data_IF_591055503271
#
_entry.id   IF_591055503271
#
_cell.length_a   1.000
_cell.length_b   1.000
_cell.length_c   1.000
_cell.angle_alpha   90.00
_cell.angle_beta   90.00
_cell.angle_gamma   90.00
#
_symmetry.space_group_name_H-M   'P 1'
#
loop_
_entity.id
_entity.type
_entity.pdbx_description
1 polymer ?
#
# COMPACT_ATOMS: atom_id res chain seq x y z
N UNK A 1 6.02 3.68 -38.62
CA UNK A 1 7.21 4.04 -37.72
C UNK A 1 7.37 2.92 -37.10
N UNK A 2 8.80 2.10 -36.64
CA UNK A 2 8.52 1.09 -35.53
C UNK A 2 8.11 1.21 -34.23
N UNK A 3 7.57 0.48 -34.08
CA UNK A 3 7.05 0.39 -32.37
C UNK A 3 7.68 -0.26 -31.96
N UNK A 4 7.92 0.44 -30.46
CA UNK A 4 9.09 -0.38 -29.55
C UNK A 4 8.08 -0.39 -27.97
N UNK A 5 8.53 -1.65 -27.67
CA UNK A 5 7.59 -2.25 -26.33
C UNK A 5 8.90 -1.99 -25.78
N UNK A 6 8.37 -1.75 -24.21
CA UNK A 6 9.00 -1.49 -22.99
C UNK A 6 8.63 -1.32 -21.58
N UNK A 7 8.97 -2.44 -21.01
CA UNK A 7 8.33 -2.36 -19.87
C UNK A 7 9.05 -1.30 -18.91
N UNK A 8 8.21 -0.12 -17.79
CA UNK A 8 8.65 0.38 -17.20
C UNK A 8 8.20 0.48 -15.60
N UNK A 9 9.65 0.34 -14.53
CA UNK A 9 9.27 0.29 -13.54
C UNK A 9 9.37 1.90 -13.35
N UNK A 10 8.35 2.53 -12.52
CA UNK A 10 8.72 4.06 -11.69
C UNK A 10 8.01 4.33 -10.59
N UNK A 11 8.15 5.30 -10.44
CA UNK A 11 7.90 6.10 -8.92
C UNK A 11 6.26 6.53 -9.53
N UNK A 12 5.39 6.86 -8.20
CA UNK A 12 4.00 7.28 -8.56
C UNK A 12 4.35 8.77 -9.02
N UNK A 13 3.24 9.74 -10.11
CA UNK A 13 3.60 11.00 -10.53
C UNK A 13 4.41 10.93 -11.96
N UNK A 14 4.62 9.53 -11.78
CA UNK A 14 5.60 9.41 -13.47
C UNK A 14 4.67 9.32 -14.81
N UNK A 15 4.68 10.39 -15.35
CA UNK A 15 3.66 10.06 -17.04
C UNK A 15 4.78 9.86 -17.87
N UNK A 16 3.76 7.85 -18.16
CA UNK A 16 4.25 7.83 -19.15
C UNK A 16 4.35 7.96 -20.78
N UNK A 17 3.78 8.95 -20.69
CA UNK A 17 3.10 9.75 -22.23
C UNK A 17 4.23 10.62 -22.23
N UNK A 18 4.88 11.48 -21.27
CA UNK A 18 6.55 12.25 -21.07
C UNK A 18 7.25 11.64 -21.72
N UNK A 19 7.42 10.36 -21.04
CA UNK A 19 8.70 9.66 -20.79
C UNK A 19 8.73 9.00 -22.31
N UNK A 20 7.72 8.50 -22.75
CA UNK A 20 7.58 8.60 -24.13
C UNK A 20 8.25 9.50 -25.33
N UNK A 21 7.93 10.56 -25.05
CA UNK A 21 7.65 11.78 -26.18
C UNK A 21 9.50 12.46 -25.48
N UNK A 22 9.84 12.63 -24.41
CA UNK A 22 11.10 12.64 -23.83
C UNK A 22 12.58 11.04 -24.90
N UNK A 23 11.95 10.23 -24.78
CA UNK A 23 12.85 9.09 -25.02
C UNK A 23 13.03 9.25 -26.83
N UNK A 24 11.56 9.77 -27.43
CA UNK A 24 11.53 9.88 -28.79
C UNK A 24 12.15 11.40 -29.12
N UNK A 25 12.52 12.50 -28.45
CA UNK A 25 13.29 13.61 -28.53
C UNK A 25 14.15 13.41 -28.22
N UNK A 26 15.06 12.28 -27.46
CA UNK A 26 16.16 12.04 -27.34
C UNK A 26 16.95 11.13 -28.33
N UNK A 27 16.19 10.33 -29.12
CA UNK A 27 16.55 9.59 -30.30
C UNK A 27 16.74 10.55 -31.51
N UNK A 28 16.28 11.18 -31.44
CA UNK A 28 15.90 12.80 -32.95
C UNK A 28 15.11 12.24 -33.81
N UNK A 29 14.16 11.43 -33.23
CA UNK A 29 12.93 11.32 -34.26
C UNK A 29 11.15 11.56 -33.67
N UNK A 30 11.47 11.81 -32.45
CA UNK A 30 9.96 12.13 -31.89
C UNK A 30 9.34 10.71 -31.26
N UNK A 31 8.23 11.16 -30.72
CA UNK A 31 7.91 9.71 -30.30
C UNK A 31 6.26 10.27 -29.23
N UNK A 32 5.47 9.14 -29.08
CA UNK A 32 4.55 9.22 -28.99
C UNK A 32 4.07 7.91 -27.85
N UNK A 33 3.41 7.81 -27.13
CA UNK A 33 2.72 6.76 -26.81
C UNK A 33 1.21 6.10 -27.57
N UNK A 34 1.47 5.01 -27.74
CA UNK A 34 0.63 4.35 -28.95
C UNK A 34 0.00 3.51 -28.21
N UNK A 35 0.18 2.44 -26.84
CA UNK A 35 -0.79 1.46 -26.00
C UNK A 35 0.13 1.90 -25.20
N UNK A 36 -0.55 1.38 -23.59
CA UNK A 36 -0.10 1.40 -22.62
C UNK A 36 -1.12 0.05 -21.89
N UNK A 37 -0.33 -0.70 -20.90
CA UNK A 37 -1.05 -1.47 -19.89
C UNK A 37 -0.12 -1.43 -18.88
N UNK A 38 -1.10 -1.35 -17.60
CA UNK A 38 -0.51 -1.41 -16.43
C UNK A 38 -0.39 -3.03 -16.10
N UNK A 39 0.52 -3.32 -15.70
CA UNK A 39 0.95 -4.81 -15.07
C UNK A 39 0.90 -4.94 -13.63
N UNK A 40 1.29 -3.76 -13.21
CA UNK A 40 1.35 -3.41 -11.34
C UNK A 40 1.13 -2.31 -11.00
N UNK A 41 0.56 -2.23 -9.47
CA UNK A 41 0.36 -1.12 -9.05
C UNK A 41 0.97 -1.47 -7.18
N UNK A 42 1.80 -1.44 -7.07
CA UNK A 42 2.67 -1.52 -5.47
C UNK A 42 2.33 -3.05 -5.41
N UNK A 43 1.93 -3.68 -4.58
CA UNK A 43 1.42 -5.11 -4.52
C UNK A 43 0.36 -5.72 -5.17
N UNK A 44 0.05 -5.06 -5.96
CA UNK A 44 -1.57 -5.13 -6.77
C UNK A 44 -0.68 -5.56 -8.32
N UNK A 45 -0.96 -7.42 -8.55
CA UNK A 45 -0.21 -7.59 -9.80
C UNK A 45 -1.61 -7.43 -10.79
N UNK A 46 -1.35 -7.61 -12.11
CA UNK A 46 -2.44 -7.71 -12.68
C UNK A 46 -3.21 -9.19 -13.05
N UNK A 47 -1.92 -10.53 -12.48
CA UNK A 47 -2.70 -11.48 -12.09
C UNK A 47 -4.00 -11.84 -11.72
N UNK A 48 -3.85 -10.60 -10.43
CA UNK A 48 -4.96 -10.88 -9.58
C UNK A 48 -5.79 -10.18 -9.68
N UNK A 49 -6.21 -8.89 -10.81
CA UNK A 49 -7.02 -7.99 -11.55
C UNK A 49 -8.06 -9.42 -12.17
N UNK A 50 -9.56 -8.85 -11.17
CA UNK A 50 -10.72 -9.42 -11.78
C UNK A 50 -10.98 -8.40 -12.75
N UNK A 51 -11.94 -9.15 -13.86
CA UNK A 51 -12.44 -8.31 -15.25
C UNK A 51 -13.60 -7.74 -14.56
N UNK A 52 -13.94 -6.93 -14.97
CA UNK A 52 -15.19 -5.83 -14.73
C UNK A 52 -16.37 -6.44 -15.01
N UNK A 53 -16.31 -7.36 -16.07
CA UNK A 53 -17.76 -8.07 -16.69
C UNK A 53 -17.82 -8.97 -15.65
N UNK A 54 -16.59 -10.22 -15.02
CA UNK A 54 -16.88 -10.90 -13.87
C UNK A 54 -17.44 -10.27 -12.92
N UNK A 55 -16.86 -9.09 -11.98
CA UNK A 55 -17.30 -8.33 -11.06
C UNK A 55 -18.85 -8.30 -10.79
N UNK A 56 -19.40 -8.04 -11.94
CA UNK A 56 -21.23 -7.39 -12.12
C UNK A 56 -22.02 -8.84 -12.22
N UNK A 57 -21.01 -10.10 -12.59
CA UNK A 57 -21.95 -11.29 -12.72
C UNK A 57 -22.05 -12.05 -11.18
N UNK A 58 -21.11 -11.24 -10.19
CA UNK A 58 -20.63 -12.01 -9.18
C UNK A 58 -21.68 -11.90 -7.95
N UNK A 59 -22.29 -12.72 -7.37
CA UNK A 59 -22.74 -13.47 -5.70
C UNK A 59 -21.91 -12.07 -4.83
N UNK A 60 -23.06 -11.77 -3.98
CA UNK A 60 -22.79 -10.92 -2.74
C UNK A 60 -21.30 -11.45 -1.99
N UNK A 61 -21.50 -12.84 -1.66
CA UNK A 61 -20.23 -13.58 -0.60
C UNK A 61 -18.98 -14.10 -1.68
N UNK A 62 -19.85 -14.47 -3.02
CA UNK A 62 -18.23 -14.82 -3.85
C UNK A 62 -17.20 -13.25 -3.92
N UNK A 63 -17.96 -12.06 -4.25
CA UNK A 63 -17.33 -10.63 -4.32
C UNK A 63 -16.30 -10.75 -2.77
N UNK A 64 -17.49 -10.92 -1.55
CA UNK A 64 -16.97 -10.88 -0.49
C UNK A 64 -15.70 -11.26 -0.51
N UNK A 65 -15.57 -12.84 -0.60
CA UNK A 65 -14.65 -13.86 -0.61
C UNK A 65 -12.99 -13.71 -1.42
N UNK A 66 -13.25 -13.54 -2.41
CA UNK A 66 -12.50 -13.31 -3.72
C UNK A 66 -12.22 -11.88 -4.35
N UNK A 67 -13.14 -11.02 -4.45
CA UNK A 67 -12.91 -9.66 -4.55
C UNK A 67 -12.05 -8.32 -3.87
N UNK A 68 -12.34 -8.64 -2.51
CA UNK A 68 -12.08 -7.57 -1.15
C UNK A 68 -11.16 -7.80 -0.84
N UNK A 69 -10.16 -7.77 -0.87
CA UNK A 69 -8.77 -7.53 -0.53
C UNK A 69 -8.46 -6.49 0.96
N UNK A 70 -8.62 -7.55 1.84
CA UNK A 70 -8.29 -6.43 3.96
C UNK A 70 -7.29 -5.56 3.39
N UNK A 71 -7.74 -4.40 4.50
CA UNK A 71 -6.93 -3.78 4.48
C UNK A 71 -5.39 -3.71 5.05
N UNK A 72 -5.20 -4.83 5.68
CA UNK A 72 -4.11 -5.36 6.45
C UNK A 72 -3.42 -6.11 5.42
N UNK A 73 -3.77 -6.58 4.34
CA UNK A 73 -3.39 -7.47 3.09
C UNK A 73 -2.41 -6.56 1.84
N UNK A 74 -3.49 -5.24 2.37
CA UNK A 74 -3.43 -4.55 0.95
C UNK A 74 -1.99 -3.70 1.14
N UNK A 75 -1.58 -3.52 3.13
CA UNK A 75 -0.61 -2.66 3.20
C UNK A 75 0.45 -3.70 3.53
N UNK A 76 0.83 -4.97 3.03
CA UNK A 76 1.74 -6.13 2.69
C UNK A 76 3.32 -5.86 3.54
N UNK A 77 3.25 -4.76 2.60
CA UNK A 77 4.65 -4.04 2.98
C UNK A 77 5.15 -3.28 4.18
N UNK A 78 3.97 -2.76 4.59
CA UNK A 78 4.15 -1.98 5.92
C UNK A 78 4.56 -2.80 7.25
N UNK A 79 5.46 -2.41 8.01
CA UNK A 79 5.95 -2.63 9.57
C UNK A 79 4.46 -3.21 10.35
N UNK A 80 4.19 -4.37 10.80
CA UNK A 80 3.17 -4.55 11.66
C UNK A 80 3.51 -4.61 12.97
N UNK A 81 2.33 -3.97 14.19
CA UNK A 81 2.17 -4.47 15.43
C UNK A 81 0.87 -4.67 16.07
N UNK A 82 1.21 -5.87 16.73
CA UNK A 82 -0.26 -6.60 17.34
C UNK A 82 -0.52 -6.20 18.28
N UNK A 83 -1.59 -5.45 18.56
CA UNK A 83 -2.27 -4.71 19.56
C UNK A 83 -3.11 -5.58 20.35
N UNK A 84 -2.95 -5.54 21.85
CA UNK A 84 -4.14 -6.73 22.54
C UNK A 84 -4.89 -5.60 23.14
N UNK A 85 -6.13 -6.40 23.51
CA UNK A 85 -7.59 -5.99 22.96
C UNK A 85 -7.39 -4.16 23.94
N UNK A 86 -6.97 -4.04 25.00
CA UNK A 86 -7.02 -2.64 25.86
C UNK A 86 -6.05 -1.45 25.16
N UNK A 87 -5.28 -1.99 24.31
CA UNK A 87 -4.44 -0.97 23.71
C UNK A 87 -5.30 -1.23 22.11
N UNK A 88 -6.05 -1.89 21.75
CA UNK A 88 -6.92 -1.45 20.34
C UNK A 88 -8.31 0.03 21.26
N UNK A 89 -8.85 -0.52 22.17
CA UNK A 89 -9.48 0.70 22.68
C UNK A 89 -8.80 1.75 23.06
N UNK A 90 -8.09 1.97 23.29
CA UNK A 90 -6.88 3.22 23.54
C UNK A 90 -7.21 3.58 21.89
N UNK A 91 -6.37 3.25 20.98
CA UNK A 91 -6.61 3.21 19.78
C UNK A 91 -7.63 4.17 19.31
N UNK A 92 -8.56 3.29 19.26
CA UNK A 92 -10.04 3.66 19.10
C UNK A 92 -10.33 4.90 19.54
N UNK A 93 -10.05 5.42 20.51
CA UNK A 93 -10.34 6.75 21.46
C UNK A 93 -9.60 7.56 20.59
N UNK A 94 -8.06 7.35 20.28
CA UNK A 94 -7.02 8.70 19.60
C UNK A 94 -6.72 8.74 20.53
N UNK A 95 -6.30 7.81 21.88
CA UNK A 95 -5.59 8.09 23.04
C UNK A 95 -3.88 7.78 22.71
N UNK A 96 -2.75 9.37 23.26
CA UNK A 96 -1.79 9.14 23.14
C UNK A 96 -0.85 7.56 23.12
N UNK A 97 -0.12 6.94 22.52
CA UNK A 97 0.63 6.18 22.40
C UNK A 97 2.11 6.48 22.05
N UNK A 98 2.80 6.14 23.29
CA UNK A 98 4.16 6.04 23.79
C UNK A 98 4.92 5.26 23.64
N UNK A 99 6.37 4.97 23.24
CA UNK A 99 7.24 3.78 22.87
C UNK A 99 7.46 2.58 23.34
N UNK A 100 6.34 2.83 25.01
CA UNK A 100 6.07 1.60 25.86
C UNK A 100 4.72 1.20 25.56
N UNK A 101 4.36 1.53 25.28
CA UNK A 101 3.04 0.99 24.53
C UNK A 101 3.38 0.28 23.19
N UNK A 102 4.30 0.31 22.37
CA UNK A 102 4.83 -0.18 20.82
C UNK A 102 6.20 -0.21 21.07
N UNK A 103 6.86 -0.79 21.40
CA UNK A 103 8.21 -1.50 21.74
C UNK A 103 8.81 -1.35 20.13
N UNK A 104 9.35 -1.04 19.80
CA UNK A 104 10.32 -1.22 18.49
C UNK A 104 10.73 -3.11 18.16
N UNK A 105 10.98 -3.72 19.38
CA UNK A 105 11.67 -5.00 19.43
C UNK A 105 9.70 -5.89 19.10
N UNK A 106 8.59 -5.42 19.28
CA UNK A 106 7.51 -6.01 18.99
C UNK A 106 7.01 -5.70 17.26
N UNK A 107 7.61 -4.72 16.58
CA UNK A 107 7.19 -4.54 15.72
C UNK A 107 7.87 -5.76 14.80
N UNK A 108 6.85 -6.50 13.93
CA UNK A 108 7.28 -7.93 12.54
C UNK A 108 7.04 -6.75 11.68
N UNK A 109 8.38 -7.02 10.29
CA UNK A 109 8.69 -6.79 9.36
C UNK A 109 8.98 -7.65 8.33
N UNK A 110 8.24 -7.50 7.27
CA UNK A 110 8.82 -8.55 6.37
C UNK A 110 10.39 -8.02 5.67
N UNK A 111 10.38 -6.76 5.56
CA UNK A 111 11.36 -6.07 4.59
C UNK A 111 12.91 -5.97 5.92
N UNK A 112 14.19 -6.20 5.49
CA UNK A 112 15.45 -6.27 6.19
C UNK A 112 15.35 -4.69 5.82
N UNK A 113 15.21 -3.84 6.72
CA UNK A 113 15.63 -2.44 7.70
C UNK A 113 14.82 -0.89 6.54
N UNK A 114 13.60 -1.47 6.58
CA UNK A 114 12.82 -0.17 5.92
C UNK A 114 13.16 1.01 7.28
N UNK A 115 13.46 2.23 6.73
CA UNK A 115 13.16 2.85 7.54
C UNK A 115 11.82 3.05 7.87
N UNK A 116 11.39 2.59 9.17
CA UNK A 116 10.05 2.63 9.15
C UNK A 116 9.49 3.89 9.87
N UNK A 117 8.88 4.67 8.95
CA UNK A 117 7.62 5.46 8.68
C UNK A 117 7.00 5.70 8.86
N UNK A 118 6.50 4.70 8.81
CA UNK A 118 4.59 4.17 9.15
C UNK A 118 4.46 2.47 9.91
N UNK A 119 3.51 2.30 10.28
CA UNK A 119 3.51 1.14 11.01
C UNK A 119 1.99 0.97 11.24
N UNK A 120 1.61 -0.31 11.16
CA UNK A 120 0.19 -0.64 10.64
C UNK A 120 0.19 -1.17 12.08
N UNK A 121 -0.88 -0.72 13.24
CA UNK A 121 -1.49 -1.76 14.40
C UNK A 121 -2.74 -2.57 14.14
N UNK A 122 -2.68 -3.36 14.34
CA UNK A 122 -3.58 -4.56 14.08
C UNK A 122 -4.28 -5.54 15.33
N UNK A 123 -5.64 -5.74 15.54
CA UNK A 123 -5.62 -6.42 16.11
C UNK A 123 -5.93 -7.79 16.26
N UNK A 124 -5.95 -8.81 17.52
CA UNK A 124 -5.97 -9.60 17.79
C UNK A 124 -6.63 -10.62 16.44
N UNK A 125 -7.56 -10.33 15.55
CA UNK A 125 -8.15 -10.89 14.66
C UNK A 125 -7.39 -10.44 13.28
N UNK A 126 -6.37 -9.56 13.08
CA UNK A 126 -5.06 -9.37 11.83
C UNK A 126 -6.32 -8.44 11.30
N UNK A 127 -7.18 -7.49 12.15
CA UNK A 127 -7.87 -6.00 11.31
C UNK A 127 -7.03 -4.94 11.94
N UNK A 128 -6.84 -4.23 10.78
CA UNK A 128 -6.16 -2.72 10.49
C UNK A 128 -7.10 -1.93 11.77
N UNK A 129 -6.51 -1.21 12.63
CA UNK A 129 -7.25 -0.33 13.54
C UNK A 129 -6.34 0.97 13.36
N UNK A 130 -5.09 1.21 13.09
CA UNK A 130 -4.57 2.42 12.79
C UNK A 130 -3.07 2.38 11.74
N UNK A 131 -3.06 2.97 11.27
CA UNK A 131 -1.64 3.77 10.67
C UNK A 131 -0.93 4.70 11.72
N UNK A 132 0.39 4.58 12.22
CA UNK A 132 1.00 5.27 12.90
C UNK A 132 2.40 5.64 12.44
N UNK A 133 2.99 6.38 13.13
CA UNK A 133 4.18 6.97 12.24
C UNK A 133 5.50 7.52 13.80
N UNK A 134 6.83 7.25 13.73
CA UNK A 134 7.09 7.60 14.89
C UNK A 134 7.53 9.17 15.25
N UNK A 135 7.22 9.40 16.42
CA UNK A 135 7.63 11.05 16.67
C UNK A 135 8.47 11.69 16.82
N UNK A 136 8.43 12.21 15.96
CA UNK A 136 10.00 13.29 16.29
C UNK A 136 10.38 14.25 17.49
N UNK A 137 9.11 14.84 18.19
CA UNK A 137 9.19 15.22 18.85
C UNK A 137 8.74 15.08 20.50
N UNK A 138 8.59 13.83 20.27
CA UNK A 138 7.92 13.25 21.52
C UNK A 138 7.98 11.66 21.86
N UNK A 139 8.34 11.08 22.55
CA UNK A 139 8.89 9.86 23.02
C UNK A 139 6.96 8.75 23.05
N UNK A 140 7.27 8.53 21.37
CA UNK A 140 5.82 7.51 21.05
C UNK A 140 5.56 7.99 19.65
N UNK A 141 4.30 7.88 19.19
CA UNK A 141 3.72 7.50 17.94
C UNK A 141 2.80 8.54 17.58
N UNK A 142 3.15 9.43 16.65
CA UNK A 142 1.39 10.00 15.55
C UNK A 142 0.24 9.16 15.15
N UNK A 143 -0.78 9.68 15.52
CA UNK A 143 -1.41 8.94 14.43
C UNK A 143 -1.65 9.58 12.79
N UNK A 144 -1.29 8.40 11.69
CA UNK A 144 -1.80 9.43 10.93
C UNK A 144 -3.22 8.77 9.96
N UNK A 145 -3.78 7.42 10.23
CA UNK A 145 -5.34 7.43 10.58
C UNK A 145 -5.66 6.05 11.67
N UNK A 146 -7.17 6.30 12.11
CA UNK A 146 -7.69 5.46 12.91
C UNK A 146 -8.92 4.85 12.02
N UNK A 147 -8.74 3.75 12.13
CA UNK A 147 -10.35 2.99 11.96
C UNK A 147 -11.13 1.97 12.98
N UNK A 148 -12.25 2.28 13.10
CA UNK A 148 -13.29 1.91 14.19
C UNK A 148 -14.26 0.36 13.44
#
# INVERSE_FOLDING_TARGET
MPDIHMEVTCSAGTYIRTLCADIGKAAGCGGHLAALRRTASSNFTINRAICLSSLEEMDPDTLRSRAITSMTEALVDMPTFHAHDELVQRVSRGQRLTSSDIPLSAIVSALPQPSIDHIKVVDGQNRLKAVISPSQTISGYNYCCVFN
#
